data_IF_908917875366
#
_entry.id   IF_908917875366
#
_cell.length_a   1.000
_cell.length_b   1.000
_cell.length_c   1.000
_cell.angle_alpha   90.00
_cell.angle_beta   90.00
_cell.angle_gamma   90.00
#
_symmetry.space_group_name_H-M   'P 1'
#
loop_
_entity.id
_entity.type
_entity.pdbx_description
1 polymer ?
#
# COMPACT_ATOMS: atom_id res chain seq x y z
N UNK A 1 -25.64 -3.42 12.18
CA UNK A 1 -24.67 -3.79 11.90
C UNK A 1 -24.35 -3.97 10.49
N UNK A 2 -23.93 -2.50 9.56
CA UNK A 2 -24.33 -2.42 8.16
C UNK A 2 -23.49 -3.23 7.47
N UNK A 3 -24.21 -4.27 6.71
CA UNK A 3 -23.67 -4.97 5.65
C UNK A 3 -23.41 -4.12 4.86
N UNK A 4 -22.36 -3.25 3.98
CA UNK A 4 -22.57 -3.11 2.86
C UNK A 4 -22.66 -4.15 1.58
N UNK A 5 -23.96 -4.15 1.31
CA UNK A 5 -23.68 -5.43 -0.10
C UNK A 5 -22.98 -4.85 -1.39
N UNK A 6 -23.37 -3.10 -1.50
CA UNK A 6 -22.79 -2.69 -2.85
C UNK A 6 -21.42 -1.71 -2.46
N UNK A 7 -20.40 -1.56 -2.83
CA UNK A 7 -19.80 -0.29 -3.10
C UNK A 7 -20.30 0.59 -4.40
N UNK A 8 -20.57 2.01 -4.12
CA UNK A 8 -21.21 2.69 -4.72
C UNK A 8 -22.09 2.32 -5.80
N UNK A 9 -23.43 2.02 -5.12
CA UNK A 9 -24.64 1.17 -5.71
C UNK A 9 -25.06 0.41 -6.50
N UNK A 10 -24.42 0.05 -7.28
CA UNK A 10 -24.30 -0.83 -8.46
C UNK A 10 -23.14 -2.02 -8.92
N UNK A 11 -22.03 -1.50 -7.89
CA UNK A 11 -20.41 -2.80 -8.12
C UNK A 11 -20.72 -4.15 -7.18
N UNK A 12 -20.46 -5.00 -7.40
CA UNK A 12 -20.29 -6.35 -6.70
C UNK A 12 -19.00 -6.44 -5.87
N UNK A 13 -19.09 -6.51 -4.98
CA UNK A 13 -17.92 -5.71 -3.42
C UNK A 13 -16.68 -6.85 -4.07
N UNK A 14 -17.19 -8.30 -4.75
CA UNK A 14 -15.89 -9.13 -5.44
C UNK A 14 -15.35 -8.49 -6.45
N UNK A 15 -15.93 -7.84 -7.43
CA UNK A 15 -15.20 -6.43 -8.61
C UNK A 15 -14.24 -5.24 -7.79
N UNK A 16 -15.07 -4.23 -6.83
CA UNK A 16 -14.79 -3.64 -5.90
C UNK A 16 -13.10 -4.02 -5.79
N UNK A 17 -13.17 -5.22 -4.81
CA UNK A 17 -11.99 -5.85 -4.35
C UNK A 17 -10.61 -5.65 -5.27
N UNK A 18 -11.19 -6.73 -6.41
CA UNK A 18 -10.44 -6.80 -7.43
C UNK A 18 -9.42 -5.53 -8.04
N UNK A 19 -10.70 -4.26 -8.78
CA UNK A 19 -10.18 -2.98 -9.08
C UNK A 19 -8.96 -2.35 -7.92
N UNK A 20 -9.51 -2.31 -6.90
CA UNK A 20 -8.47 -1.53 -6.09
C UNK A 20 -7.20 -2.48 -5.63
N UNK A 21 -7.24 -3.81 -5.66
CA UNK A 21 -6.06 -4.72 -5.21
C UNK A 21 -5.38 -4.17 -6.71
N UNK A 22 -5.77 -4.53 -7.92
CA UNK A 22 -5.09 -4.07 -9.28
C UNK A 22 -4.64 -2.23 -9.10
N UNK A 23 -5.05 -1.93 -8.66
CA UNK A 23 -4.77 -0.04 -8.51
C UNK A 23 -3.46 -0.18 -7.74
N UNK A 24 -3.48 -0.77 -6.63
CA UNK A 24 -2.61 -1.01 -5.61
C UNK A 24 -1.50 -1.45 -6.15
N UNK A 25 -1.33 -2.46 -6.94
CA UNK A 25 -0.08 -3.27 -7.68
C UNK A 25 0.31 -2.33 -8.41
N UNK A 26 -0.25 -1.45 -9.41
CA UNK A 26 0.00 -0.56 -10.48
C UNK A 26 0.74 0.23 -9.79
N UNK A 27 0.23 0.68 -8.39
CA UNK A 27 0.74 2.07 -7.86
C UNK A 27 2.03 1.82 -7.64
N UNK A 28 2.36 -0.05 -6.98
CA UNK A 28 3.21 -0.42 -6.42
C UNK A 28 4.65 -0.71 -7.20
N UNK A 29 4.26 -0.51 -8.59
CA UNK A 29 5.15 -0.74 -10.31
C UNK A 29 5.70 0.66 -10.54
N UNK A 30 4.34 1.69 -10.36
CA UNK A 30 4.88 3.13 -10.93
C UNK A 30 5.73 3.49 -9.62
N UNK A 31 6.02 3.29 -8.82
CA UNK A 31 6.71 3.83 -7.74
C UNK A 31 8.05 2.82 -7.51
N UNK A 32 8.12 1.43 -7.91
CA UNK A 32 9.23 0.55 -8.06
C UNK A 32 10.04 1.86 -9.33
N UNK A 33 9.30 1.48 -10.52
CA UNK A 33 10.04 2.69 -11.56
C UNK A 33 10.73 3.80 -11.15
N UNK A 34 9.85 4.66 -10.73
CA UNK A 34 10.53 6.03 -10.41
C UNK A 34 11.57 5.75 -9.28
N UNK A 35 11.59 4.66 -8.33
CA UNK A 35 12.70 4.49 -7.93
C UNK A 35 13.94 3.92 -8.25
N UNK A 36 14.14 3.22 -9.75
CA UNK A 36 15.29 2.84 -10.41
C UNK A 36 15.76 4.17 -10.96
N UNK A 37 14.70 4.87 -11.85
CA UNK A 37 14.67 6.38 -12.18
C UNK A 37 16.13 7.26 -11.17
N UNK A 38 15.38 6.91 -9.77
CA UNK A 38 16.24 7.50 -8.66
C UNK A 38 17.89 6.90 -8.49
N UNK A 39 18.38 5.88 -8.54
CA UNK A 39 19.10 5.05 -8.58
C UNK A 39 19.90 5.78 -9.71
N UNK A 40 19.78 6.09 -11.06
CA UNK A 40 20.33 6.51 -12.07
C UNK A 40 20.48 8.02 -11.69
N UNK A 41 19.71 8.94 -11.29
CA UNK A 41 20.15 10.05 -10.62
C UNK A 41 20.83 9.89 -9.62
N UNK A 42 20.79 9.39 -8.73
CA UNK A 42 21.86 9.14 -7.32
C UNK A 42 23.49 8.87 -7.85
N UNK A 43 23.66 8.18 -9.43
CA UNK A 43 24.58 8.31 -9.37
C UNK A 43 25.10 8.92 -10.27
N UNK A 44 24.67 9.78 -11.00
CA UNK A 44 25.29 11.14 -11.61
C UNK A 44 25.75 11.93 -10.43
N UNK A 45 25.33 11.58 -9.40
CA UNK A 45 25.40 12.53 -8.05
C UNK A 45 27.18 12.38 -7.21
N UNK A 46 27.10 10.85 -7.28
CA UNK A 46 28.21 10.13 -6.87
C UNK A 46 29.51 9.94 -8.12
N UNK A 47 29.15 10.32 -9.09
CA UNK A 47 30.08 10.75 -9.91
C UNK A 47 30.68 12.45 -9.91
N UNK A 48 29.96 13.08 -9.41
CA UNK A 48 30.40 14.12 -9.11
C UNK A 48 31.46 14.61 -8.52
N UNK A 49 32.46 15.64 -8.97
CA UNK A 49 33.50 15.94 -8.50
C UNK A 49 33.27 16.68 -7.42
N UNK A 50 32.55 17.17 -6.89
CA UNK A 50 32.29 17.60 -5.28
C UNK A 50 31.87 16.72 -4.12
N UNK A 51 32.66 16.85 -2.87
CA UNK A 51 32.30 15.57 -2.11
C UNK A 51 31.10 15.74 -1.64
N UNK A 52 29.92 16.98 -1.54
CA UNK A 52 28.81 17.31 -0.31
C UNK A 52 27.66 16.53 -1.64
N UNK A 53 28.43 16.32 -3.06
CA UNK A 53 27.42 15.97 -4.08
C UNK A 53 27.36 14.78 -4.28
N UNK A 54 28.87 13.58 -3.38
CA UNK A 54 28.91 12.31 -3.59
C UNK A 54 28.33 11.67 -2.13
N UNK A 55 28.05 12.88 -1.51
CA UNK A 55 27.43 12.07 -0.23
C UNK A 55 26.06 11.84 -0.41
N UNK A 56 25.55 12.88 -0.86
CA UNK A 56 23.50 13.60 -0.96
C UNK A 56 23.90 11.81 -2.68
N UNK A 57 24.42 11.90 -2.84
CA UNK A 57 24.04 10.71 -4.21
C UNK A 57 24.19 9.48 -3.58
N UNK A 58 25.24 9.13 -2.67
CA UNK A 58 25.29 7.57 -2.00
C UNK A 58 24.09 7.78 -0.88
N UNK A 59 23.19 9.12 -0.06
CA UNK A 59 22.08 8.90 0.59
C UNK A 59 21.13 8.81 -0.16
N UNK A 60 21.00 9.01 -0.96
CA UNK A 60 19.96 9.06 -2.16
C UNK A 60 19.78 7.58 -2.72
N UNK A 61 20.63 7.02 -3.43
CA UNK A 61 21.02 5.73 -3.61
C UNK A 61 21.04 4.88 -2.29
N UNK A 62 20.96 4.98 -0.89
CA UNK A 62 21.04 4.03 0.27
C UNK A 62 19.33 3.66 0.15
N UNK A 63 18.78 5.00 0.06
CA UNK A 63 17.43 5.40 0.29
C UNK A 63 16.30 5.03 -0.75
N UNK A 64 16.83 4.87 -1.51
CA UNK A 64 16.07 4.49 -2.94
C UNK A 64 16.18 2.63 -2.84
N UNK A 65 17.61 2.37 -2.57
CA UNK A 65 17.59 0.82 -2.18
C UNK A 65 16.64 0.33 -1.31
N UNK A 66 16.91 0.99 -0.15
CA UNK A 66 15.85 0.38 1.27
C UNK A 66 14.74 0.18 0.53
N UNK A 67 13.98 1.66 0.06
CA UNK A 67 12.46 1.66 -0.33
C UNK A 67 12.23 0.60 -1.60
N UNK A 68 13.31 0.41 -2.46
CA UNK A 68 12.59 -0.97 -3.78
C UNK A 68 12.97 -2.31 -3.26
N UNK A 69 13.07 -2.58 -1.57
CA UNK A 69 13.29 -3.50 -1.05
C UNK A 69 11.67 -3.64 -0.29
N UNK A 70 11.82 -2.72 0.32
CA UNK A 70 10.36 -2.61 0.97
C UNK A 70 9.23 -2.51 -0.13
N UNK A 71 8.67 -2.18 -1.47
CA UNK A 71 8.33 -2.00 -2.10
C UNK A 71 7.97 -4.03 -2.90
N UNK A 72 9.70 -4.39 -2.94
CA UNK A 72 9.25 -6.06 -2.97
C UNK A 72 8.21 -6.37 -2.38
N UNK A 73 8.81 -6.53 -1.20
CA UNK A 73 8.04 -7.08 0.26
C UNK A 73 6.56 -6.49 0.28
N UNK A 74 6.20 -5.49 -0.31
CA UNK A 74 4.37 -5.04 -0.44
C UNK A 74 4.00 -5.64 -1.67
N UNK A 75 4.49 -5.75 -2.82
CA UNK A 75 4.44 -6.48 -4.00
C UNK A 75 3.64 -8.06 -3.57
N UNK A 76 5.12 -8.73 -3.17
CA UNK A 76 4.83 -10.36 -2.66
C UNK A 76 3.05 -10.43 -1.60
N UNK A 77 2.94 -9.36 -0.88
CA UNK A 77 1.99 -9.43 -0.10
C UNK A 77 0.49 -8.84 -0.74
N UNK A 78 1.15 -8.21 -1.68
CA UNK A 78 -0.26 -7.54 -2.55
C UNK A 78 -0.61 -8.88 -3.67
N UNK A 79 0.05 -9.87 -4.10
CA UNK A 79 0.01 -10.67 -4.72
C UNK A 79 -0.44 -11.82 -3.63
N UNK A 80 -0.21 -12.02 -2.66
CA UNK A 80 -0.91 -13.25 -2.19
C UNK A 80 -2.64 -12.44 -1.80
N UNK A 81 -3.01 -11.50 -1.63
CA UNK A 81 -3.64 -10.72 -1.36
C UNK A 81 -4.47 -11.20 -2.91
N UNK A 82 -4.02 -10.80 -3.93
CA UNK A 82 -4.63 -11.10 -5.40
C UNK A 82 -4.89 -12.63 -5.48
N UNK A 83 -4.12 -13.05 -5.06
CA UNK A 83 -4.60 -14.89 -5.08
C UNK A 83 -5.13 -15.03 -3.98
N UNK A 84 -5.20 -14.75 -2.57
CA UNK A 84 -6.48 -15.02 -1.71
C UNK A 84 -7.87 -14.67 -2.33
N UNK A 85 -7.72 -13.88 -2.71
CA UNK A 85 -9.84 -13.00 -3.59
C UNK A 85 -9.39 -13.58 -4.94
N UNK A 86 -8.84 -14.32 -5.39
CA UNK A 86 -9.00 -15.34 -6.59
C UNK A 86 -9.56 -16.65 -6.05
N UNK A 87 -8.96 -16.91 -5.17
CA UNK A 87 -8.72 -19.03 -4.72
C UNK A 87 -9.68 -18.77 -3.51
N UNK A 88 -10.91 -17.51 -3.06
CA UNK A 88 -12.10 -17.49 -2.65
C UNK A 88 -11.49 -17.78 -0.71
N UNK A 89 -10.18 -17.98 -0.71
CA UNK A 89 -9.84 -18.72 0.55
C UNK A 89 -9.55 -17.08 2.27
N UNK A 90 -10.76 -17.00 2.19
CA UNK A 90 -10.81 -16.24 3.63
C UNK A 90 -9.60 -15.93 4.84
N UNK A 91 -8.72 -16.88 4.78
CA UNK A 91 -7.97 -16.91 5.66
C UNK A 91 -6.85 -16.39 5.38
N UNK A 92 -6.18 -16.45 4.05
CA UNK A 92 -5.18 -15.81 3.71
C UNK A 92 -5.30 -14.27 3.91
N UNK A 93 -6.43 -13.57 3.19
CA UNK A 93 -7.00 -12.42 3.22
C UNK A 93 -7.06 -11.44 4.81
N UNK A 94 -7.30 -12.65 5.86
CA UNK A 94 -7.43 -11.82 7.15
C UNK A 94 -6.00 -11.37 7.72
N UNK A 95 -4.90 -12.65 7.30
CA UNK A 95 -3.56 -12.11 7.74
C UNK A 95 -3.23 -11.26 7.17
N UNK A 96 -3.32 -11.27 6.11
CA UNK A 96 -2.99 -9.46 5.04
C UNK A 96 -3.69 -8.54 5.49
N UNK A 97 -5.08 -8.76 5.95
CA UNK A 97 -5.70 -7.57 6.26
C UNK A 97 -4.67 -7.16 8.04
N UNK A 98 -4.57 -7.75 8.76
CA UNK A 98 -4.02 -7.38 9.96
C UNK A 98 -2.39 -6.85 9.65
N UNK A 99 -1.92 -7.19 9.10
CA UNK A 99 -1.05 -6.92 8.53
C UNK A 99 -0.85 -5.23 7.96
N UNK A 100 -1.54 -5.09 6.71
CA UNK A 100 -2.04 -4.05 6.62
C UNK A 100 -2.25 -2.70 7.56
N UNK A 101 -3.11 -3.31 8.30
CA UNK A 101 -3.98 -2.40 9.32
C UNK A 101 -1.99 -2.14 10.27
N UNK A 102 -1.57 -2.95 10.58
CA UNK A 102 -0.30 -2.67 11.55
C UNK A 102 0.29 -1.71 10.49
N UNK A 103 0.49 -1.70 9.67
CA UNK A 103 1.62 -1.02 8.85
C UNK A 103 0.89 0.49 8.03
N UNK A 104 0.10 0.59 8.03
CA UNK A 104 -0.80 1.42 8.20
C UNK A 104 -1.03 2.39 9.23
N UNK A 105 -0.80 2.04 10.57
CA UNK A 105 -0.59 3.10 11.90
C UNK A 105 1.06 3.21 11.84
N UNK A 106 2.24 2.64 11.56
CA UNK A 106 3.61 2.59 11.36
C UNK A 106 3.36 4.24 10.55
N UNK A 107 2.80 4.09 9.44
CA UNK A 107 2.82 5.47 8.76
C UNK A 107 2.32 6.23 8.92
N UNK A 108 1.25 6.51 9.84
CA UNK A 108 0.44 7.32 10.08
C UNK A 108 1.12 7.88 11.51
N UNK A 109 1.81 7.37 12.44
CA UNK A 109 2.66 7.80 13.23
C UNK A 109 4.22 8.34 12.67
N UNK A 110 4.80 7.76 11.53
CA UNK A 110 5.74 8.53 10.39
C UNK A 110 5.84 10.03 10.30
N UNK A 111 4.33 10.01 9.99
CA UNK A 111 3.28 11.30 9.25
C UNK A 111 3.64 12.28 10.62
N UNK A 112 3.12 12.27 11.45
CA UNK A 112 2.84 12.61 12.62
C UNK A 112 4.57 13.39 12.63
N UNK A 113 5.37 12.59 12.89
CA UNK A 113 6.78 13.10 13.24
C UNK A 113 7.36 13.48 12.20
N UNK A 114 6.62 13.33 10.94
CA UNK A 114 7.42 14.13 9.73
C UNK A 114 6.97 15.62 9.96
N UNK A 115 5.77 16.28 10.38
CA UNK A 115 5.28 17.05 10.46
C UNK A 115 5.26 18.18 11.23
N UNK A 116 5.92 16.92 12.66
CA UNK A 116 6.39 18.07 13.60
C UNK A 116 8.05 18.29 13.61
N UNK A 117 8.86 17.68 12.71
CA UNK A 117 10.27 17.87 12.87
C UNK A 117 10.46 19.05 11.75
N UNK A 118 9.94 18.87 10.60
CA UNK A 118 10.19 19.27 9.15
C UNK A 118 9.25 20.58 9.21
N UNK A 119 8.27 20.43 9.51
CA UNK A 119 6.91 21.53 9.05
C UNK A 119 6.88 21.77 7.78
N UNK A 120 6.65 20.66 7.26
CA UNK A 120 6.52 20.54 5.67
C UNK A 120 5.25 21.23 5.26
N UNK A 121 5.47 21.80 3.77
CA UNK A 121 4.59 22.41 3.29
C UNK A 121 2.65 22.32 2.57
N UNK A 122 2.28 22.45 3.38
CA UNK A 122 0.68 22.32 3.07
C UNK A 122 0.65 21.77 2.40
N UNK A 123 0.84 21.87 0.88
CA UNK A 123 0.56 20.25 -0.33
C UNK A 123 1.21 19.09 0.19
N UNK A 124 2.46 18.78 0.76
CA UNK A 124 2.65 17.27 1.43
C UNK A 124 1.55 16.78 2.77
N UNK A 125 1.07 17.69 3.56
CA UNK A 125 -0.18 17.69 4.65
C UNK A 125 -0.92 17.03 3.81
N UNK A 126 -1.90 17.85 2.68
CA UNK A 126 -2.68 17.63 1.93
C UNK A 126 -3.03 16.22 1.25
N UNK A 127 -1.43 15.97 0.40
CA UNK A 127 -1.28 14.84 -0.06
C UNK A 127 -1.01 13.53 1.50
N UNK A 128 -0.58 13.30 1.90
CA UNK A 128 -0.35 12.07 3.29
C UNK A 128 -1.99 12.36 3.43
N UNK A 129 -2.82 13.04 3.94
CA UNK A 129 -4.18 12.77 4.42
C UNK A 129 -4.76 12.03 3.32
N UNK A 130 -4.31 12.31 1.83
CA UNK A 130 -5.54 12.07 1.09
C UNK A 130 -5.32 10.25 0.96
N UNK A 131 -3.86 10.12 0.94
CA UNK A 131 -2.79 8.99 0.90
C UNK A 131 -3.75 8.00 2.04
N UNK A 132 -3.71 8.29 3.24
CA UNK A 132 -4.48 7.78 4.47
C UNK A 132 -6.28 7.35 4.14
N UNK A 133 -6.31 8.60 3.65
CA UNK A 133 -7.93 8.17 3.29
C UNK A 133 -7.97 7.27 2.75
N UNK A 134 -7.82 6.83 1.44
CA UNK A 134 -7.11 5.85 0.54
C UNK A 134 -6.85 4.44 0.99
N UNK A 135 -6.29 4.84 2.14
CA UNK A 135 -5.87 3.30 2.90
C UNK A 135 -7.14 2.66 3.55
N UNK A 136 -7.67 3.98 4.26
CA UNK A 136 -8.89 3.43 5.50
C UNK A 136 -9.60 3.06 4.61
N UNK A 137 -9.96 3.20 3.57
CA UNK A 137 -11.04 3.14 2.44
C UNK A 137 -10.92 1.29 1.83
N UNK A 138 -9.63 1.17 1.13
CA UNK A 138 -8.58 -0.25 1.17
C UNK A 138 -9.27 -1.13 1.78
N UNK A 139 -8.84 -0.69 3.50
CA UNK A 139 -9.23 -1.54 4.75
C UNK A 139 -10.89 -1.66 4.92
N UNK A 140 -11.45 -0.85 4.57
CA UNK A 140 -13.15 -0.97 5.07
C UNK A 140 -13.40 -1.72 3.51
N UNK A 141 -12.93 -1.86 2.55
CA UNK A 141 -13.76 -2.96 1.45
C UNK A 141 -13.14 -3.82 1.36
N UNK A 142 -12.22 -4.57 1.70
CA UNK A 142 -11.32 -5.88 1.99
C UNK A 142 -12.16 -6.22 3.28
N UNK A 143 -12.33 -5.24 4.46
CA UNK A 143 -12.60 -5.94 5.82
C UNK A 143 -14.25 -6.41 5.27
N UNK A 144 -15.05 -5.74 4.91
CA UNK A 144 -16.40 -5.78 4.61
C UNK A 144 -16.42 -7.73 3.36
N UNK A 145 -15.67 -7.29 2.32
CA UNK A 145 -15.30 -8.53 1.38
C UNK A 145 -14.92 -9.95 2.46
N UNK A 146 -14.32 -9.55 3.38
CA UNK A 146 -13.99 -10.87 4.70
C UNK A 146 -15.19 -11.43 4.88
N UNK A 147 -15.98 -10.44 5.70
CA UNK A 147 -17.39 -10.91 6.71
C UNK A 147 -18.11 -11.78 5.39
N UNK A 148 -18.34 -10.84 4.28
CA UNK A 148 -19.37 -11.52 3.29
C UNK A 148 -18.53 -13.25 2.95
N UNK A 149 -17.18 -12.94 2.67
CA UNK A 149 -16.99 -14.33 2.94
C UNK A 149 -17.23 -15.68 3.89
N UNK A 150 -16.67 -14.87 4.98
CA UNK A 150 -17.47 -15.69 6.15
C UNK A 150 -18.38 -16.68 6.60
N UNK A 151 -19.32 -15.15 6.24
CA UNK A 151 -21.31 -15.48 5.54
C UNK A 151 -21.40 -16.54 5.07
N UNK A 152 -20.82 -16.31 3.94
CA UNK A 152 -21.32 -17.70 2.95
C UNK A 152 -20.36 -18.99 3.32
N UNK A 153 -18.90 -19.05 3.72
CA UNK A 153 -18.76 -20.11 4.32
C UNK A 153 -19.56 -20.59 5.51
N UNK A 154 -20.64 -19.82 6.21
CA UNK A 154 -20.93 -20.27 7.36
C UNK A 154 -22.34 -20.94 6.85
N UNK A 155 -22.77 -20.85 5.91
CA UNK A 155 -23.71 -21.31 5.09
C UNK A 155 -23.84 -22.63 4.42
N UNK A 156 -22.44 -22.90 3.83
CA UNK A 156 -22.28 -24.13 3.05
C UNK A 156 -21.34 -24.91 3.84
N UNK A 157 -21.17 -24.47 5.19
CA UNK A 157 -20.59 -25.72 5.97
C UNK A 157 -21.54 -26.79 7.15
N UNK A 158 -22.88 -26.24 6.87
CA UNK A 158 -23.63 -26.65 7.13
C UNK A 158 -24.91 -28.15 6.41
N UNK A 159 -23.90 -28.24 5.65
CA UNK A 159 -24.70 -29.41 4.22
C UNK A 159 -23.77 -30.35 4.16
#
# INVERSE_FOLDING_TARGET
MWVFENCCFCIDLKTGCFIIAYLQLVGEIIISTLMFLGIGAAQVLINSSDPDHRAAGATLMALCAVTLLFVAVLLAFTIVLLVGLHKNKSGHVKIFLIYSVIFMLFYIVMTIVEIAVTAPPAQNIVTSVFYILLDIYFLLVLRSYWVKMGSGNALYGNA
#
